data_IF_862686253650
#
_entry.id   IF_862686253650
#
_cell.length_a   1.000
_cell.length_b   1.000
_cell.length_c   1.000
_cell.angle_alpha   90.00
_cell.angle_beta   90.00
_cell.angle_gamma   90.00
#
_symmetry.space_group_name_H-M   'P 1'
#
loop_
_entity.id
_entity.type
_entity.pdbx_description
1 polymer ?
#
# COMPACT_ATOMS: atom_id res chain seq x y z
N UNK A 1 1.37 17.77 3.04
CA UNK A 1 0.47 17.59 1.87
C UNK A 1 0.24 15.54 2.24
N UNK A 2 1.33 15.01 2.20
CA UNK A 2 1.17 13.48 2.07
C UNK A 2 -0.32 12.73 3.31
N UNK A 3 -0.33 13.62 4.43
CA UNK A 3 -1.71 12.99 5.23
C UNK A 3 -2.93 12.83 4.37
N UNK A 4 -2.73 14.18 3.83
CA UNK A 4 -4.36 14.30 2.94
C UNK A 4 -4.05 13.04 2.14
N UNK A 5 -3.32 12.84 0.95
CA UNK A 5 -3.23 11.76 0.26
C UNK A 5 -3.27 10.65 0.74
N UNK A 6 -2.82 9.89 1.72
CA UNK A 6 -3.27 8.47 2.52
C UNK A 6 -4.77 8.71 2.88
N UNK A 7 -5.33 10.19 3.40
CA UNK A 7 -6.80 9.64 4.23
C UNK A 7 -7.60 9.64 2.73
N UNK A 8 -6.94 10.60 1.56
CA UNK A 8 -8.02 10.09 0.38
C UNK A 8 -8.13 8.66 0.01
N UNK A 9 -6.99 8.30 -0.38
CA UNK A 9 -6.77 6.81 -0.52
C UNK A 9 -7.54 5.53 0.59
N UNK A 10 -7.52 6.01 1.43
CA UNK A 10 -8.19 5.18 2.69
C UNK A 10 -9.56 4.82 2.18
N UNK A 11 -9.97 6.67 2.03
CA UNK A 11 -11.27 6.53 2.01
C UNK A 11 -12.09 6.12 0.46
N UNK A 12 -11.00 6.23 -0.86
CA UNK A 12 -11.10 5.63 -1.91
C UNK A 12 -11.31 3.72 -1.68
N UNK A 13 -10.50 3.38 -0.51
CA UNK A 13 -10.62 1.78 -0.72
C UNK A 13 -11.40 1.56 0.42
N UNK A 14 -11.50 1.88 1.86
CA UNK A 14 -12.04 1.45 2.69
C UNK A 14 -11.41 0.70 3.86
N UNK A 15 -10.20 0.89 3.24
CA UNK A 15 -9.19 -0.09 4.11
C UNK A 15 -7.93 0.86 4.52
N UNK A 16 -7.08 0.94 5.53
CA UNK A 16 -5.68 1.59 5.88
C UNK A 16 -4.99 0.98 4.52
N UNK A 17 -3.98 2.07 3.62
CA UNK A 17 -3.45 2.36 2.57
C UNK A 17 -1.96 1.50 3.23
N UNK A 18 -1.38 1.86 4.40
CA UNK A 18 -0.46 1.55 5.15
C UNK A 18 -0.45 0.89 6.76
N UNK A 19 -0.55 -0.52 6.60
CA UNK A 19 -0.80 -0.82 8.01
C UNK A 19 0.22 -1.25 8.56
N UNK A 20 0.80 -0.17 9.29
CA UNK A 20 2.56 -0.79 9.10
C UNK A 20 2.29 -0.37 11.25
N UNK A 21 2.89 -1.16 12.10
CA UNK A 21 2.22 -1.54 13.21
C UNK A 21 4.20 -0.95 13.89
N UNK A 22 5.05 -0.43 13.17
CA UNK A 22 6.23 0.12 13.27
C UNK A 22 6.11 0.99 12.51
N UNK A 23 6.86 2.09 13.02
CA UNK A 23 7.91 3.35 11.78
C UNK A 23 8.35 2.28 10.79
N UNK A 24 9.46 1.20 11.25
CA UNK A 24 10.06 0.67 10.17
C UNK A 24 9.30 0.21 9.45
N UNK A 25 8.45 -0.27 9.66
CA UNK A 25 7.31 -1.24 8.58
C UNK A 25 6.39 -0.36 7.90
N UNK A 26 5.59 0.76 8.73
CA UNK A 26 5.05 1.56 7.74
C UNK A 26 5.87 2.37 6.37
N UNK A 27 7.42 2.65 6.48
CA UNK A 27 8.48 2.85 6.11
C UNK A 27 8.57 1.51 4.24
N UNK A 28 8.62 0.14 5.17
CA UNK A 28 8.46 -0.91 4.63
C UNK A 28 7.09 -0.17 3.21
N UNK A 29 5.92 -0.51 3.56
CA UNK A 29 4.85 -0.39 2.70
C UNK A 29 4.45 0.69 2.04
N UNK A 30 5.60 1.91 1.99
CA UNK A 30 5.49 3.08 0.99
C UNK A 30 6.13 2.83 -0.18
N UNK A 31 7.26 2.13 0.50
CA UNK A 31 8.67 1.84 -0.54
C UNK A 31 8.05 0.52 -1.46
N UNK A 32 7.30 0.13 -0.67
CA UNK A 32 6.55 -1.47 -1.57
C UNK A 32 5.62 -1.14 -2.54
N UNK A 33 5.12 -0.01 -2.35
CA UNK A 33 4.22 0.81 -2.93
C UNK A 33 4.49 2.13 -4.34
N UNK A 34 5.50 2.33 -3.91
CA UNK A 34 5.84 3.70 -4.61
C UNK A 34 7.28 3.32 -4.89
N UNK A 35 7.80 2.21 -4.91
CA UNK A 35 9.45 2.33 -4.86
C UNK A 35 10.44 2.49 -4.01
N UNK A 36 11.73 1.94 -3.68
CA UNK A 36 12.36 2.22 -2.77
C UNK A 36 13.61 3.69 -3.65
N UNK A 37 13.50 5.06 -2.74
CA UNK A 37 14.09 5.71 -3.06
C UNK A 37 15.39 5.78 -3.67
N UNK A 38 15.83 6.39 -4.57
CA UNK A 38 17.69 6.29 -5.20
C UNK A 38 17.84 8.17 -4.97
N UNK A 39 19.58 7.88 -4.98
CA UNK A 39 20.16 9.34 -4.83
C UNK A 39 19.83 10.16 -5.54
N UNK A 40 19.39 9.89 -6.73
CA UNK A 40 18.90 10.16 -8.29
C UNK A 40 17.33 10.91 -7.97
N UNK A 41 16.59 10.20 -7.37
CA UNK A 41 14.83 10.81 -7.02
C UNK A 41 15.38 12.02 -5.99
N UNK A 42 15.96 11.12 -4.81
CA UNK A 42 16.24 12.00 -3.39
C UNK A 42 17.79 12.12 -3.15
N UNK A 43 18.14 13.03 -3.51
CA UNK A 43 19.75 13.55 -2.89
C UNK A 43 20.08 13.40 -1.92
N UNK A 44 20.60 12.54 -1.18
CA UNK A 44 21.18 12.68 0.83
C UNK A 44 20.03 11.73 1.04
N UNK A 45 18.95 10.94 0.37
CA UNK A 45 18.16 9.82 1.02
C UNK A 45 19.09 9.02 2.06
N UNK A 46 19.81 8.30 1.72
CA UNK A 46 21.12 7.06 2.20
C UNK A 46 21.89 7.77 3.22
N UNK A 47 22.12 9.27 3.28
CA UNK A 47 23.21 10.02 4.64
C UNK A 47 22.09 10.59 5.98
N UNK A 48 20.58 10.29 5.66
CA UNK A 48 19.61 10.59 6.71
C UNK A 48 20.00 9.65 8.43
N UNK A 49 20.14 10.33 9.20
CA UNK A 49 20.34 9.79 10.10
C UNK A 49 19.93 8.21 10.85
N UNK A 50 18.48 8.47 10.63
CA UNK A 50 17.53 7.03 10.56
C UNK A 50 17.45 6.03 9.43
N UNK A 51 18.11 6.50 8.28
CA UNK A 51 18.38 5.57 7.06
C UNK A 51 18.40 4.47 7.56
N UNK A 52 17.91 3.14 7.10
CA UNK A 52 17.95 1.94 6.80
C UNK A 52 18.52 1.32 5.23
N UNK A 53 19.01 0.40 5.42
CA UNK A 53 19.26 -0.53 3.63
C UNK A 53 17.92 -0.96 3.44
N UNK A 54 17.22 -0.50 2.49
CA UNK A 54 15.63 -1.21 2.33
C UNK A 54 15.30 -2.06 0.70
N UNK A 55 15.84 -3.39 0.57
CA UNK A 55 15.20 -4.08 -0.67
C UNK A 55 15.07 -2.62 -1.78
N UNK A 56 15.45 -2.85 -2.68
CA UNK A 56 15.20 -2.62 -4.26
C UNK A 56 13.96 -2.77 -4.68
N UNK A 57 12.26 -1.84 -4.41
CA UNK A 57 11.43 -2.24 -5.15
C UNK A 57 11.57 -1.11 -6.64
N UNK A 58 10.49 -1.62 -6.76
CA UNK A 58 10.01 -0.93 -8.35
C UNK A 58 8.54 -0.47 -8.17
N UNK A 59 8.24 1.19 -8.50
CA UNK A 59 7.09 1.77 -7.92
C UNK A 59 5.98 1.03 -9.06
N UNK A 60 4.80 0.41 -8.42
CA UNK A 60 3.81 -0.03 -8.29
C UNK A 60 2.63 0.77 -9.27
N UNK A 61 1.93 0.63 -10.07
CA UNK A 61 0.73 1.47 -10.45
C UNK A 61 -0.58 1.27 -9.05
N UNK A 62 -0.81 2.82 -8.79
CA UNK A 62 -1.81 2.93 -7.78
C UNK A 62 -2.89 2.32 -8.10
N UNK A 63 -3.53 2.13 -9.62
CA UNK A 63 -4.82 1.58 -9.87
C UNK A 63 -4.91 -0.03 -9.53
N UNK A 64 -3.72 -0.68 -9.87
CA UNK A 64 -4.10 -2.37 -9.57
C UNK A 64 -3.99 -2.68 -8.35
N UNK A 65 -3.34 -1.68 -7.10
CA UNK A 65 -3.40 -1.47 -5.86
C UNK A 65 -4.99 -1.23 -5.08
N UNK A 66 -5.64 -0.40 -5.86
CA UNK A 66 -6.88 -0.07 -5.83
C UNK A 66 -8.16 -0.13 -6.35
N UNK A 67 -7.86 -2.02 -6.53
CA UNK A 67 -8.93 -2.72 -7.65
C UNK A 67 -10.08 -2.20 -6.40
N UNK A 68 -10.91 -1.96 -6.21
CA UNK A 68 -12.23 -1.39 -5.59
C UNK A 68 -12.68 -2.80 -5.79
N UNK A 69 -12.62 -3.73 -4.85
CA UNK A 69 -13.53 -5.13 -4.33
C UNK A 69 -15.20 -4.37 -3.99
N UNK A 70 -15.68 -4.11 -5.12
CA UNK A 70 -17.09 -3.92 -5.55
C UNK A 70 -17.86 -4.43 -6.68
N UNK A 71 -17.73 -5.60 -6.14
CA UNK A 71 -18.79 -6.46 -6.85
C UNK A 71 -19.99 -7.02 -5.60
N UNK A 72 -20.84 -6.22 -5.55
CA UNK A 72 -22.02 -6.17 -4.66
C UNK A 72 -23.20 -7.88 -5.29
N UNK A 73 -23.32 -8.81 -4.84
CA UNK A 73 -24.40 -9.26 -4.80
C UNK A 73 -24.63 -10.47 -3.56
N UNK A 74 -25.67 -10.25 -2.76
CA UNK A 74 -26.53 -10.94 -1.93
C UNK A 74 -26.80 -12.28 -2.62
N UNK A 75 -26.94 -13.45 -2.34
CA UNK A 75 -27.96 -14.66 -2.50
C UNK A 75 -27.26 -15.40 -4.04
N UNK A 76 -28.13 -16.98 -3.76
CA UNK A 76 -28.42 -17.67 -2.91
C UNK A 76 -27.80 -18.65 -1.94
N UNK A 77 -28.34 -19.15 -0.44
CA UNK A 77 -27.93 -19.96 0.21
C UNK A 77 -27.66 -21.41 -0.64
N UNK A 78 -26.88 -22.23 -0.87
CA UNK A 78 -26.20 -23.71 -1.53
C UNK A 78 -27.41 -24.43 -0.49
N UNK A 79 -28.74 -24.75 -0.94
CA UNK A 79 -29.61 -25.81 -1.34
C UNK A 79 -28.89 -27.12 -1.94
N UNK A 80 -28.25 -28.22 -1.24
CA UNK A 80 -28.33 -29.06 -1.46
C UNK A 80 -27.27 -29.81 -2.03
N UNK A 81 -26.84 -31.41 -2.07
CA UNK A 81 -26.81 -32.41 -2.56
C UNK A 81 -25.05 -32.81 -2.98
N UNK A 82 -24.25 -33.60 -3.11
CA UNK A 82 -24.96 -34.64 -2.76
C UNK A 82 -23.45 -35.73 -2.66
N UNK A 83 -23.26 -36.33 -1.34
CA UNK A 83 -22.75 -37.61 -1.26
C UNK A 83 -22.34 -38.22 0.16
#
# INVERSE_FOLDING_TARGET
MWSVGCIFAEMSRRQALFPGDSEFQQLLHIFRLLGTPTEEQWPGVTALRDWHVYPKWEPQNLSSSCSVTGTSRGGPLIENAQV
#
